data_IF_289014465928
#
_entry.id   IF_289014465928
#
_cell.length_a   1.000
_cell.length_b   1.000
_cell.length_c   1.000
_cell.angle_alpha   90.00
_cell.angle_beta   90.00
_cell.angle_gamma   90.00
#
_symmetry.space_group_name_H-M   'P 1'
#
loop_
_entity.id
_entity.type
_entity.pdbx_description
1 polymer ?
#
# COMPACT_ATOMS: atom_id res chain seq x y z
N UNK A 1 -16.03 5.67 3.81
CA UNK A 1 -15.53 4.10 3.90
C UNK A 1 -15.57 4.06 1.83
N UNK A 2 -14.29 3.60 1.34
CA UNK A 2 -13.89 3.13 0.53
C UNK A 2 -14.06 1.52 0.40
N UNK A 3 -14.08 0.99 -1.08
CA UNK A 3 -13.86 -0.26 -1.38
C UNK A 3 -12.64 -0.51 -1.98
N UNK A 4 -11.63 -1.39 -1.41
CA UNK A 4 -10.19 -1.75 -1.68
C UNK A 4 -10.68 -2.36 -3.16
N UNK A 5 -9.27 -1.93 -3.92
CA UNK A 5 -9.61 -2.39 -5.82
C UNK A 5 -9.12 -4.07 -5.51
N UNK A 6 -7.91 -4.44 -4.63
CA UNK A 6 -7.08 -5.65 -5.01
C UNK A 6 -8.24 -6.51 -4.13
N UNK A 7 -8.55 -6.65 -2.30
CA UNK A 7 -9.31 -7.62 -1.90
C UNK A 7 -10.30 -6.97 -1.59
N UNK A 8 -11.20 -6.05 -2.44
CA UNK A 8 -12.52 -5.75 -2.60
C UNK A 8 -13.45 -5.65 -1.28
N UNK A 9 -12.45 -6.13 -0.04
CA UNK A 9 -13.31 -4.91 1.73
C UNK A 9 -13.32 -3.84 1.50
N UNK A 10 -14.48 -3.41 2.10
CA UNK A 10 -14.73 -1.80 2.38
C UNK A 10 -13.76 -1.80 3.58
N UNK A 11 -13.32 -0.43 3.91
CA UNK A 11 -12.11 0.06 4.26
C UNK A 11 -12.69 1.75 4.98
N UNK A 12 -12.51 2.03 6.08
CA UNK A 12 -12.05 3.32 6.31
C UNK A 12 -10.52 4.18 6.24
N UNK A 13 -10.87 5.11 5.42
CA UNK A 13 -9.69 5.82 4.85
C UNK A 13 -8.39 5.84 6.08
N UNK A 14 -9.83 6.79 7.14
CA UNK A 14 -9.33 7.27 8.01
C UNK A 14 -8.64 6.77 8.91
N UNK A 15 -8.51 5.56 9.10
CA UNK A 15 -7.74 4.76 10.23
C UNK A 15 -6.04 5.23 10.39
N UNK A 16 -5.97 4.67 11.25
CA UNK A 16 -4.30 5.15 11.92
C UNK A 16 -3.52 4.32 10.89
N UNK A 17 -2.38 4.91 10.46
CA UNK A 17 -1.91 3.81 9.50
C UNK A 17 -0.89 3.01 9.88
N UNK A 18 0.08 2.19 9.51
CA UNK A 18 1.36 1.82 10.21
C UNK A 18 2.47 2.04 9.34
N UNK A 19 3.56 2.05 9.50
CA UNK A 19 4.86 2.38 8.78
C UNK A 19 5.17 1.23 7.75
N UNK A 20 4.41 0.30 7.66
CA UNK A 20 4.38 -0.41 6.40
C UNK A 20 3.69 0.26 5.60
N UNK A 21 1.88 0.69 6.23
CA UNK A 21 1.02 0.87 5.31
C UNK A 21 1.09 2.59 4.51
N UNK A 22 2.16 3.74 5.18
CA UNK A 22 2.98 4.70 4.64
C UNK A 22 4.32 4.04 3.62
N UNK A 23 4.82 3.44 3.53
CA UNK A 23 5.67 2.59 2.65
C UNK A 23 5.02 2.35 1.45
N UNK A 24 3.59 1.78 1.77
CA UNK A 24 2.92 1.06 0.55
C UNK A 24 2.02 1.99 -0.02
N UNK A 25 1.53 3.09 0.73
CA UNK A 25 1.06 4.56 0.43
C UNK A 25 2.28 4.81 -1.16
N UNK A 26 3.21 5.14 -0.27
CA UNK A 26 4.74 5.96 -1.10
C UNK A 26 4.35 4.71 -2.36
N UNK A 27 4.91 3.83 -1.80
CA UNK A 27 4.57 2.89 -3.41
C UNK A 27 3.47 3.03 -4.23
N UNK A 28 1.92 3.49 -3.86
CA UNK A 28 0.82 3.81 -4.49
C UNK A 28 1.07 4.65 -5.29
N UNK A 29 1.81 5.99 -4.67
CA UNK A 29 1.96 7.16 -5.45
C UNK A 29 3.21 6.62 -6.31
N UNK A 30 4.36 6.85 -6.21
CA UNK A 30 5.73 6.48 -6.85
C UNK A 30 5.77 6.00 -8.10
N UNK A 31 5.49 4.55 -7.48
CA UNK A 31 5.33 3.12 -8.66
C UNK A 31 3.96 3.07 -9.39
N UNK A 32 3.03 3.00 -8.58
CA UNK A 32 1.87 1.98 -9.14
C UNK A 32 0.47 2.41 -9.83
N UNK A 33 0.87 4.41 -9.57
CA UNK A 33 0.01 5.33 -9.74
C UNK A 33 -1.80 4.59 -8.93
N UNK A 34 -1.72 4.23 -8.12
CA UNK A 34 -3.23 3.65 -7.54
C UNK A 34 -3.07 4.46 -6.25
N UNK A 35 -2.82 5.15 -5.93
CA UNK A 35 -2.94 6.26 -4.44
C UNK A 35 -4.38 6.16 -4.21
N UNK A 36 -4.47 5.68 -2.71
CA UNK A 36 -6.28 6.16 -2.52
C UNK A 36 -7.26 5.18 -2.89
N UNK A 37 -6.73 4.25 -3.82
CA UNK A 37 -7.73 2.65 -4.25
C UNK A 37 -7.55 1.48 -2.63
N UNK A 38 -6.41 1.24 -2.13
CA UNK A 38 -6.30 0.29 -1.56
C UNK A 38 -6.30 0.18 -0.14
N UNK A 39 -6.81 -0.55 0.51
CA UNK A 39 -6.85 -0.40 2.27
C UNK A 39 -5.50 -0.87 3.04
N UNK A 40 -5.52 -0.13 4.19
CA UNK A 40 -4.19 -0.39 4.78
C UNK A 40 -3.45 -2.00 4.58
N UNK A 41 -3.79 -2.76 5.00
CA UNK A 41 -3.73 -4.31 5.18
C UNK A 41 -3.38 -4.78 3.53
N UNK A 42 -3.48 -4.14 2.26
CA UNK A 42 -3.34 -4.29 1.10
C UNK A 42 -1.91 -3.60 0.70
N UNK A 43 -2.09 -2.51 1.35
CA UNK A 43 -0.45 -1.51 1.05
C UNK A 43 0.35 -2.03 2.05
N UNK A 44 0.39 -2.30 3.64
CA UNK A 44 1.12 -3.41 4.16
C UNK A 44 1.74 -4.05 3.54
N UNK A 45 1.07 -5.10 3.16
CA UNK A 45 1.17 -6.60 2.09
C UNK A 45 2.29 -5.87 0.68
N UNK A 46 1.78 -5.04 0.00
CA UNK A 46 2.53 -4.65 -0.87
C UNK A 46 3.91 -3.68 -0.70
N UNK A 47 4.19 -3.30 0.69
CA UNK A 47 5.47 -2.71 1.06
C UNK A 47 6.44 -3.87 1.82
N UNK A 48 5.68 -4.85 2.26
CA UNK A 48 6.98 -6.26 2.69
C UNK A 48 7.12 -7.12 1.29
N UNK A 49 6.12 -7.43 0.29
CA UNK A 49 6.35 -7.65 -0.94
C UNK A 49 7.85 -7.17 -1.34
N UNK A 50 7.67 -5.58 -1.47
CA UNK A 50 8.05 -4.71 -2.18
C UNK A 50 10.18 -4.94 -1.83
N UNK A 51 10.43 -5.13 0.01
CA UNK A 51 10.89 -4.81 0.41
C UNK A 51 12.13 -6.53 0.16
N UNK A 52 10.93 -7.48 -0.40
CA UNK A 52 11.40 -9.03 0.03
C UNK A 52 12.19 -9.14 -1.58
N UNK A 53 11.16 -8.39 -2.98
CA UNK A 53 11.24 -8.86 -4.18
C UNK A 53 11.73 -7.95 -5.18
N UNK A 54 11.24 -6.38 -4.65
CA UNK A 54 11.64 -5.89 -5.54
C UNK A 54 13.22 -4.86 -5.32
N UNK A 55 14.29 -5.48 -5.46
CA UNK A 55 15.14 -5.24 -5.47
C UNK A 55 15.34 -3.67 -6.11
N UNK A 56 15.43 -3.35 -7.39
CA UNK A 56 15.07 -2.34 -7.80
C UNK A 56 14.60 -0.89 -7.39
N UNK A 57 13.63 -1.20 -6.18
CA UNK A 57 12.64 -0.28 -5.71
C UNK A 57 13.61 -0.19 -3.94
N UNK A 58 14.13 -1.05 -4.03
CA UNK A 58 14.59 -1.04 -2.40
C UNK A 58 16.43 -0.19 -2.83
N UNK A 59 17.19 0.29 -3.72
CA UNK A 59 18.05 0.50 -3.32
C UNK A 59 18.50 2.17 -3.01
N UNK A 60 17.84 2.69 -1.86
CA UNK A 60 17.97 3.77 -1.78
C UNK A 60 19.32 4.23 -0.85
#
# INVERSE_FOLDING_TARGET
MKTCSICKSDYDENEPDSLYGEAGQWLAEEHWKDAGELCRNCRENRARLAMMYCHEINQG
#
